data_IF_026671423950
#
_entry.id   IF_026671423950
#
_cell.length_a   1.000
_cell.length_b   1.000
_cell.length_c   1.000
_cell.angle_alpha   90.00
_cell.angle_beta   90.00
_cell.angle_gamma   90.00
#
_symmetry.space_group_name_H-M   'P 1'
#
loop_
_entity.id
_entity.type
_entity.pdbx_description
1 polymer ?
#
# COMPACT_ATOMS: atom_id res chain seq x y z
N UNK A 1 46.83 14.00 -0.62
CA UNK A 1 44.95 14.00 -0.13
C UNK A 1 44.59 13.82 1.38
N UNK A 2 44.26 14.89 1.86
CA UNK A 2 44.00 14.33 3.39
C UNK A 2 42.44 13.39 3.23
N UNK A 3 42.89 11.81 4.51
CA UNK A 3 42.27 10.80 4.40
C UNK A 3 40.79 10.90 3.93
N UNK A 4 40.46 12.21 4.89
CA UNK A 4 38.65 12.26 5.00
C UNK A 4 38.20 12.97 4.34
N UNK A 5 38.70 13.57 3.38
CA UNK A 5 38.53 13.74 1.89
C UNK A 5 38.42 13.93 1.02
N UNK A 6 39.36 12.41 1.15
CA UNK A 6 39.26 11.36 -0.33
C UNK A 6 38.21 10.15 0.00
N UNK A 7 37.40 10.40 1.26
CA UNK A 7 36.10 9.59 1.40
C UNK A 7 35.23 10.31 1.42
N UNK A 8 35.41 11.64 1.55
CA UNK A 8 33.92 12.50 1.54
C UNK A 8 33.48 11.91 -0.14
N UNK A 9 34.65 12.62 -0.97
CA UNK A 9 34.44 12.46 -2.58
C UNK A 9 34.08 10.83 -2.99
N UNK A 10 34.47 10.20 -2.75
CA UNK A 10 34.17 8.85 -2.42
C UNK A 10 32.54 8.68 -2.23
N UNK A 11 32.25 8.98 -1.52
CA UNK A 11 31.17 8.97 -0.52
C UNK A 11 29.77 9.24 -1.86
N UNK A 12 30.28 11.10 -2.35
CA UNK A 12 29.41 11.43 -3.30
C UNK A 12 29.55 10.97 -4.27
N UNK A 13 30.65 10.49 -5.02
CA UNK A 13 30.52 9.33 -6.04
C UNK A 13 29.89 8.23 -6.22
N UNK A 14 29.36 7.61 -4.84
CA UNK A 14 28.98 6.47 -4.80
C UNK A 14 27.76 6.38 -4.48
N UNK A 15 27.06 7.26 -3.30
CA UNK A 15 25.77 7.41 -2.66
C UNK A 15 24.97 8.32 -3.49
N UNK A 16 23.98 7.84 -4.85
CA UNK A 16 23.23 8.31 -5.76
C UNK A 16 22.74 7.69 -6.70
N UNK A 17 21.68 8.11 -7.39
CA UNK A 17 20.46 7.34 -8.58
C UNK A 17 21.30 7.98 -9.73
N UNK A 18 22.18 9.22 -10.18
CA UNK A 18 22.33 9.66 -11.39
C UNK A 18 22.87 8.42 -12.03
N UNK A 19 22.78 8.62 -13.19
CA UNK A 19 23.11 7.76 -14.12
C UNK A 19 23.72 8.77 -15.33
N UNK A 20 25.51 8.07 -15.88
CA UNK A 20 25.77 8.05 -16.60
C UNK A 20 25.38 7.94 -18.19
N UNK A 21 25.61 8.83 -19.38
CA UNK A 21 25.58 8.76 -20.74
C UNK A 21 27.10 9.29 -21.42
N UNK A 22 27.20 8.29 -22.73
CA UNK A 22 28.33 9.13 -23.14
C UNK A 22 28.01 9.65 -24.63
N UNK A 23 28.03 10.65 -24.88
CA UNK A 23 27.59 11.40 -25.68
C UNK A 23 28.41 12.63 -26.68
N UNK A 24 28.75 12.15 -27.50
CA UNK A 24 29.63 12.96 -28.38
C UNK A 24 31.61 12.54 -27.69
N UNK A 25 31.51 11.49 -27.41
CA UNK A 25 33.03 11.45 -26.59
C UNK A 25 33.00 12.29 -25.14
N UNK A 26 31.45 12.82 -24.75
CA UNK A 26 31.42 13.29 -23.37
C UNK A 26 30.78 13.21 -22.88
N UNK A 27 31.40 12.99 -21.36
CA UNK A 27 30.44 12.16 -19.82
C UNK A 27 29.27 13.19 -19.84
N UNK A 28 28.09 12.38 -19.81
CA UNK A 28 26.68 13.00 -19.40
C UNK A 28 25.60 12.42 -18.25
N UNK A 29 25.91 13.89 -17.17
CA UNK A 29 25.09 12.83 -16.11
C UNK A 29 23.45 13.12 -16.37
N UNK A 30 22.34 12.39 -16.06
CA UNK A 30 20.85 12.08 -15.72
C UNK A 30 20.88 11.94 -14.72
N UNK A 31 20.11 13.27 -13.56
CA UNK A 31 19.87 12.63 -12.30
C UNK A 31 18.28 12.89 -12.27
N UNK A 32 17.54 12.47 -11.67
CA UNK A 32 16.12 12.63 -11.23
C UNK A 32 15.58 13.95 -10.40
N UNK A 33 16.78 14.19 -9.64
CA UNK A 33 17.12 15.45 -8.60
C UNK A 33 18.20 16.18 -8.74
N UNK A 34 18.42 17.76 -9.27
CA UNK A 34 19.45 18.72 -9.67
C UNK A 34 20.27 18.75 -8.17
N UNK A 35 20.12 18.60 -6.84
CA UNK A 35 20.78 18.48 -6.03
C UNK A 35 21.43 17.54 -6.16
N UNK A 36 20.92 16.28 -6.76
CA UNK A 36 22.03 14.73 -7.00
C UNK A 36 23.50 15.19 -8.16
N UNK A 37 22.12 15.92 -9.29
CA UNK A 37 23.59 16.04 -9.83
C UNK A 37 24.48 17.16 -10.35
N UNK A 38 24.47 18.19 -8.92
CA UNK A 38 25.36 18.93 -8.82
C UNK A 38 26.22 18.66 -7.58
N UNK A 39 25.71 17.68 -6.94
CA UNK A 39 26.92 16.76 -6.02
C UNK A 39 27.93 15.95 -7.00
N UNK A 40 27.27 15.46 -7.74
CA UNK A 40 28.25 14.53 -8.52
C UNK A 40 28.84 15.12 -9.60
N UNK A 41 28.55 16.28 -10.29
CA UNK A 41 29.39 17.18 -11.22
C UNK A 41 30.13 17.47 -10.55
N UNK A 42 30.16 18.06 -8.96
CA UNK A 42 31.38 18.69 -7.92
C UNK A 42 32.20 17.46 -8.00
N UNK A 43 32.08 16.57 -7.60
CA UNK A 43 32.96 15.29 -7.28
C UNK A 43 33.40 14.54 -8.64
N UNK A 44 32.79 15.09 -9.90
CA UNK A 44 33.67 14.98 -11.00
C UNK A 44 34.73 16.10 -11.03
N UNK A 45 34.61 17.02 -10.85
CA UNK A 45 35.75 18.40 -10.56
C UNK A 45 36.96 18.26 -9.97
N UNK A 46 37.11 17.38 -8.68
CA UNK A 46 37.72 17.05 -7.58
C UNK A 46 38.19 15.63 -8.37
N UNK A 47 38.53 14.99 -9.54
CA UNK A 47 39.09 14.08 -9.83
C UNK A 47 37.96 12.28 -9.26
N UNK A 48 37.11 12.75 -8.74
CA UNK A 48 36.24 11.71 -8.26
C UNK A 48 35.17 11.23 -9.38
N UNK A 49 35.24 10.73 -10.65
CA UNK A 49 34.31 10.72 -11.96
C UNK A 49 33.36 9.43 -11.59
N UNK A 50 32.15 9.42 -11.61
CA UNK A 50 31.13 8.40 -11.58
C UNK A 50 31.40 8.32 -13.03
N UNK A 51 31.81 6.97 -13.32
CA UNK A 51 31.90 6.06 -15.03
C UNK A 51 30.41 5.37 -15.09
N UNK A 52 29.68 4.55 -14.57
CA UNK A 52 28.99 3.87 -15.26
C UNK A 52 28.22 2.96 -13.41
N UNK A 53 27.32 2.13 -13.55
CA UNK A 53 26.28 1.58 -12.50
C UNK A 53 26.06 0.24 -13.45
N UNK A 54 25.91 -0.36 -12.79
CA UNK A 54 25.14 -2.05 -13.43
C UNK A 54 24.12 -2.88 -12.13
N UNK A 55 23.68 -3.41 -12.31
CA UNK A 55 22.62 -4.12 -11.27
C UNK A 55 23.83 -4.18 -9.77
N UNK A 56 24.80 -4.97 -9.88
CA UNK A 56 25.71 -5.32 -9.43
C UNK A 56 26.85 -4.72 -8.92
N UNK A 57 27.37 -3.29 -9.98
CA UNK A 57 28.56 -3.03 -9.66
C UNK A 57 28.79 -1.54 -9.68
N UNK A 58 29.57 -0.59 -9.39
CA UNK A 58 29.60 0.87 -9.63
C UNK A 58 31.16 1.06 -9.78
N UNK A 59 31.04 1.48 -11.10
CA UNK A 59 32.59 2.06 -11.30
C UNK A 59 32.52 3.31 -11.25
N UNK A 60 33.39 3.60 -10.80
CA UNK A 60 34.25 5.24 -9.83
C UNK A 60 35.74 5.35 -11.08
N UNK A 61 36.16 6.50 -11.20
CA UNK A 61 37.67 6.93 -11.50
C UNK A 61 38.07 7.91 -10.63
N UNK A 62 39.12 7.36 -9.71
CA UNK A 62 39.77 8.56 -8.93
C UNK A 62 41.18 9.00 -9.00
N UNK A 63 41.48 10.08 -9.29
CA UNK A 63 42.76 10.29 -9.86
C UNK A 63 42.80 10.09 -11.19
N UNK A 64 42.42 9.62 -12.12
CA UNK A 64 42.63 8.90 -13.49
C UNK A 64 43.26 7.47 -13.23
N UNK A 65 42.91 6.32 -11.87
CA UNK A 65 42.60 5.36 -11.74
C UNK A 65 41.08 4.66 -11.54
N UNK A 66 40.79 3.67 -12.34
CA UNK A 66 39.80 3.14 -12.47
C UNK A 66 39.27 2.40 -11.44
N UNK A 67 38.42 2.26 -10.39
CA UNK A 67 37.93 1.37 -9.40
C UNK A 67 36.37 1.30 -9.51
N UNK A 68 36.21 -0.64 -8.93
CA UNK A 68 35.01 -0.93 -9.52
C UNK A 68 34.64 -1.43 -7.76
N UNK A 69 33.52 -1.44 -7.79
CA UNK A 69 32.84 -1.62 -6.43
C UNK A 69 31.80 -2.36 -6.57
N UNK A 70 31.61 -3.68 -5.47
CA UNK A 70 30.17 -4.13 -5.61
C UNK A 70 29.36 -3.46 -4.88
N UNK A 71 27.88 -3.63 -6.07
CA UNK A 71 26.90 -2.61 -5.26
C UNK A 71 26.28 -4.07 -4.68
N UNK A 72 25.35 -3.57 -3.75
CA UNK A 72 25.21 -4.50 -2.68
C UNK A 72 23.61 -4.79 -2.35
N UNK A 73 23.26 -3.14 -2.36
CA UNK A 73 21.97 -3.02 -1.86
C UNK A 73 22.36 -0.84 -2.35
N UNK A 74 21.06 -0.61 -2.73
CA UNK A 74 20.58 0.64 -2.73
C UNK A 74 19.23 0.97 -1.95
N UNK A 75 19.57 1.40 -1.03
CA UNK A 75 18.21 1.65 -0.27
C UNK A 75 17.90 3.40 -0.45
N UNK A 76 17.10 3.66 -1.27
CA UNK A 76 16.54 4.70 -2.34
C UNK A 76 16.01 6.23 -1.31
N UNK A 77 16.36 6.67 -1.31
CA UNK A 77 15.66 8.13 -0.48
C UNK A 77 13.90 8.20 -0.96
N UNK A 78 13.21 8.32 0.09
CA UNK A 78 11.86 8.47 0.49
C UNK A 78 11.62 10.01 1.29
N UNK A 79 10.57 10.38 1.64
CA UNK A 79 10.03 11.40 2.40
C UNK A 79 9.86 11.01 3.31
N UNK A 80 9.99 10.12 3.86
CA UNK A 80 9.89 9.64 5.49
C UNK A 80 11.44 9.40 6.13
N UNK A 81 12.63 9.12 5.64
CA UNK A 81 13.52 7.94 5.45
C UNK A 81 14.58 9.71 5.37
N UNK A 82 13.97 10.55 4.73
CA UNK A 82 14.76 11.57 4.57
C UNK A 82 16.58 12.12 4.13
N UNK A 83 16.31 10.58 3.58
CA UNK A 83 18.09 9.67 3.39
C UNK A 83 17.91 8.75 2.64
N UNK A 84 19.28 8.32 1.93
CA UNK A 84 19.65 7.80 0.79
C UNK A 84 20.75 6.85 1.80
N UNK A 85 20.87 5.63 0.92
CA UNK A 85 22.20 4.60 1.18
C UNK A 85 22.45 3.83 0.61
N UNK A 86 23.87 3.44 0.25
CA UNK A 86 24.06 2.64 -0.65
C UNK A 86 25.51 1.53 0.01
N UNK A 87 24.89 1.10 0.29
CA UNK A 87 25.94 -0.57 0.41
C UNK A 87 26.73 -0.81 -0.47
N UNK A 88 28.37 -0.89 -0.72
CA UNK A 88 29.04 -1.76 -1.43
C UNK A 88 30.04 -2.34 -1.19
N UNK A 89 30.23 -3.17 -1.36
CA UNK A 89 31.85 -4.35 -1.27
C UNK A 89 32.89 -4.09 -1.83
N UNK A 90 34.23 -3.88 -1.38
CA UNK A 90 35.38 -3.55 -2.32
C UNK A 90 36.80 -4.09 -0.63
N UNK A 91 37.62 -5.05 -1.43
CA UNK A 91 38.36 -5.31 -1.08
C UNK A 91 38.40 -6.07 0.26
N UNK A 92 36.98 -7.17 0.21
CA UNK A 92 36.45 -8.00 1.11
C UNK A 92 35.63 -7.01 2.26
N UNK A 93 35.95 -5.48 2.48
CA UNK A 93 35.17 -4.88 2.96
C UNK A 93 33.77 -4.40 2.71
N UNK A 94 32.72 -4.57 3.50
CA UNK A 94 31.37 -3.59 3.00
C UNK A 94 31.33 -2.36 3.70
N UNK A 95 30.83 -1.66 3.22
CA UNK A 95 30.80 0.15 3.48
C UNK A 95 29.57 0.26 3.22
N UNK A 96 28.79 0.68 4.56
CA UNK A 96 27.53 1.63 4.09
C UNK A 96 27.70 2.55 3.75
N UNK A 97 27.51 4.05 2.87
CA UNK A 97 27.52 5.26 2.59
C UNK A 97 25.72 5.57 2.71
N UNK A 98 25.81 6.93 3.39
CA UNK A 98 24.69 7.65 3.68
C UNK A 98 24.54 9.07 3.76
N UNK A 99 23.60 9.56 3.14
CA UNK A 99 23.58 11.55 2.83
C UNK A 99 21.83 11.17 2.87
N UNK A 100 21.76 12.41 3.66
CA UNK A 100 20.58 12.86 4.37
C UNK A 100 20.35 14.22 5.23
N UNK A 101 19.35 14.25 5.06
CA UNK A 101 19.01 15.73 6.17
C UNK A 101 19.55 15.61 7.61
N UNK A 102 20.11 16.32 8.21
CA UNK A 102 21.05 16.42 9.60
C UNK A 102 20.69 15.78 10.38
N UNK A 103 18.96 16.15 10.90
CA UNK A 103 18.69 15.91 12.00
C UNK A 103 18.80 13.78 11.67
N UNK A 104 17.74 13.64 10.42
CA UNK A 104 18.25 12.10 10.47
C UNK A 104 19.55 11.20 10.35
N UNK A 105 20.75 11.93 9.96
CA UNK A 105 22.30 11.59 10.27
C UNK A 105 22.82 11.56 11.68
N UNK A 106 22.28 12.70 12.04
CA UNK A 106 22.82 13.18 13.48
C UNK A 106 22.61 12.07 14.93
N UNK A 107 21.13 11.75 14.73
CA UNK A 107 20.09 10.64 14.79
C UNK A 107 20.95 9.09 15.45
N UNK A 108 21.81 8.78 14.41
CA UNK A 108 22.29 7.58 13.75
C UNK A 108 23.63 7.41 13.88
N UNK A 109 24.38 8.62 14.29
CA UNK A 109 25.77 8.51 14.41
C UNK A 109 26.39 7.87 15.59
N UNK A 110 27.68 7.31 15.88
CA UNK A 110 27.92 6.53 17.42
C UNK A 110 28.15 7.59 18.35
N UNK A 111 27.71 7.93 19.37
CA UNK A 111 28.21 8.70 20.29
C UNK A 111 29.75 8.47 20.42
N UNK A 112 30.46 7.49 20.37
CA UNK A 112 31.93 7.37 20.54
C UNK A 112 32.61 8.11 19.19
N UNK A 113 31.92 8.78 18.19
CA UNK A 113 32.82 8.79 16.93
C UNK A 113 32.75 10.13 16.86
N UNK A 114 33.74 10.87 17.60
CA UNK A 114 34.10 12.27 17.76
C UNK A 114 32.64 13.68 17.72
N UNK A 115 32.34 13.42 19.02
CA UNK A 115 31.52 14.82 19.21
C UNK A 115 31.84 16.02 18.82
N UNK A 116 33.17 16.31 19.33
CA UNK A 116 33.58 17.92 18.67
C UNK A 116 33.29 17.85 17.05
N UNK A 117 33.90 16.68 16.64
CA UNK A 117 33.31 17.03 15.05
C UNK A 117 31.52 17.16 14.91
N UNK A 118 30.80 16.62 14.91
CA UNK A 118 29.45 16.96 15.53
C UNK A 118 29.15 17.97 15.79
N UNK A 119 29.89 18.99 16.77
CA UNK A 119 29.07 20.25 17.24
C UNK A 119 29.93 21.06 15.94
N UNK A 120 30.96 20.89 15.37
CA UNK A 120 31.73 22.04 14.24
C UNK A 120 31.14 21.61 13.69
N UNK A 121 30.70 20.51 12.81
CA UNK A 121 29.80 19.81 11.86
C UNK A 121 28.48 21.36 11.99
N UNK A 122 27.89 20.93 12.90
CA UNK A 122 26.29 21.62 12.87
C UNK A 122 26.25 22.86 13.29
N UNK A 123 27.75 23.31 13.73
CA UNK A 123 27.77 25.24 13.68
C UNK A 123 27.99 25.67 12.07
N UNK A 124 28.69 24.80 11.36
CA UNK A 124 28.76 24.78 9.84
C UNK A 124 27.52 24.62 8.88
N UNK A 125 26.54 23.56 9.53
CA UNK A 125 24.98 23.49 8.88
C UNK A 125 24.53 24.83 9.11
N UNK A 126 24.49 25.46 9.98
CA UNK A 126 23.60 26.43 10.46
C UNK A 126 23.81 27.62 9.82
N UNK A 127 25.02 27.96 10.01
CA UNK A 127 25.79 29.39 8.78
C UNK A 127 25.21 28.86 7.75
N UNK A 128 25.33 27.42 6.81
CA UNK A 128 24.92 27.90 5.50
C UNK A 128 23.54 27.75 5.29
N UNK A 129 22.91 27.22 6.15
CA UNK A 129 21.45 27.40 6.46
C UNK A 129 20.79 29.25 6.22
N UNK A 130 21.81 29.91 6.78
CA UNK A 130 21.54 31.11 7.38
C UNK A 130 21.81 32.11 6.02
N UNK A 131 23.00 31.37 5.09
CA UNK A 131 23.18 31.62 4.09
C UNK A 131 22.49 31.54 2.59
N UNK A 132 21.48 30.84 3.16
CA UNK A 132 19.85 30.37 2.24
C UNK A 132 20.76 29.04 1.43
N UNK A 133 21.62 28.20 2.04
CA UNK A 133 22.29 26.99 0.75
C UNK A 133 20.89 26.02 1.47
N UNK A 134 21.30 24.81 0.78
CA UNK A 134 20.03 23.63 1.30
C UNK A 134 21.62 23.01 1.71
N UNK A 135 21.69 21.78 2.76
CA UNK A 135 22.57 21.15 3.33
C UNK A 135 21.99 20.07 3.43
N UNK A 136 23.34 18.69 3.24
CA UNK A 136 23.21 17.77 3.61
C UNK A 136 24.18 17.08 4.26
N UNK A 137 24.10 16.38 5.27
CA UNK A 137 24.98 15.48 5.76
C UNK A 137 25.31 14.15 5.72
N UNK A 138 26.50 13.40 5.31
CA UNK A 138 26.65 12.74 4.74
C UNK A 138 27.86 11.90 5.92
N UNK A 139 27.24 10.08 5.80
CA UNK A 139 28.22 9.31 7.22
C UNK A 139 28.51 8.05 6.26
N UNK A 140 29.24 7.47 6.72
CA UNK A 140 29.76 6.17 6.30
C UNK A 140 30.03 5.30 7.96
N UNK A 141 30.18 4.00 7.71
CA UNK A 141 30.23 2.80 8.24
C UNK A 141 30.46 1.69 7.72
N UNK A 142 32.06 0.90 7.89
CA UNK A 142 32.06 -0.08 7.81
C UNK A 142 31.13 -1.23 8.57
N UNK A 143 30.67 -2.11 7.68
CA UNK A 143 29.60 -3.31 8.53
C UNK A 143 30.45 -4.29 8.36
N UNK A 144 30.50 -4.84 9.51
CA UNK A 144 30.58 -6.60 9.56
C UNK A 144 30.24 -7.59 8.60
N UNK A 145 30.96 -7.89 8.11
CA UNK A 145 30.16 -9.40 6.66
C UNK A 145 29.23 -10.33 7.22
N UNK A 146 29.32 -10.87 8.65
CA UNK A 146 28.81 -11.63 9.19
C UNK A 146 27.50 -11.31 9.53
N UNK A 147 27.30 -9.88 10.32
CA UNK A 147 26.22 -8.81 10.26
C UNK A 147 25.65 -8.23 9.05
N UNK A 148 26.31 -8.15 7.96
CA UNK A 148 25.76 -7.68 6.34
C UNK A 148 25.20 -9.23 6.23
N UNK A 149 25.50 -10.03 5.98
CA UNK A 149 24.83 -11.22 5.59
C UNK A 149 23.45 -12.16 6.25
N UNK A 150 23.43 -11.37 7.52
CA UNK A 150 22.54 -12.12 8.18
C UNK A 150 21.41 -10.93 8.15
N UNK A 151 21.56 -9.65 7.89
CA UNK A 151 20.90 -8.50 7.99
C UNK A 151 20.29 -8.52 5.96
N UNK A 152 21.06 -8.68 5.10
CA UNK A 152 20.84 -9.25 3.48
C UNK A 152 20.12 -9.86 3.65
N UNK A 153 19.81 -11.30 4.31
CA UNK A 153 18.85 -12.47 4.45
C UNK A 153 17.44 -11.44 5.14
N UNK A 154 17.57 -10.72 6.24
CA UNK A 154 16.26 -10.20 6.32
C UNK A 154 15.75 -9.13 5.58
N UNK A 155 16.14 -8.41 4.75
CA UNK A 155 15.98 -7.48 3.75
C UNK A 155 15.74 -8.10 2.82
N UNK A 156 16.43 -9.24 2.22
CA UNK A 156 15.64 -10.53 1.09
C UNK A 156 14.08 -10.48 1.50
N UNK A 157 13.69 -11.48 2.39
CA UNK A 157 12.80 -11.99 3.00
C UNK A 157 11.73 -10.84 3.16
N UNK A 158 11.67 -9.40 3.69
CA UNK A 158 11.06 -8.48 3.89
C UNK A 158 10.58 -7.83 2.27
N UNK A 159 11.74 -7.95 1.55
CA UNK A 159 11.02 -7.23 -0.02
C UNK A 159 10.10 -8.23 -0.90
N UNK A 160 10.50 -9.65 -0.36
CA UNK A 160 9.80 -10.78 -1.23
C UNK A 160 7.89 -10.36 -0.18
N UNK A 161 8.03 -10.22 0.75
CA UNK A 161 6.72 -10.75 1.55
C UNK A 161 5.96 -9.21 1.01
N UNK A 162 6.81 -8.01 0.57
CA UNK A 162 6.29 -6.79 0.59
C UNK A 162 6.11 -7.24 -0.98
N UNK A 163 6.48 -7.59 -1.93
CA UNK A 163 5.91 -7.73 -3.22
C UNK A 163 4.91 -8.61 -3.83
N UNK A 164 4.85 -10.13 -2.46
CA UNK A 164 3.30 -10.82 -3.17
C UNK A 164 2.65 -10.50 -2.12
N UNK A 165 2.38 -9.12 -1.22
CA UNK A 165 1.11 -9.07 -0.95
C UNK A 165 0.56 -7.64 -2.39
N UNK A 166 1.31 -6.84 -2.83
CA UNK A 166 1.15 -5.93 -3.62
C UNK A 166 0.90 -6.86 -4.38
N UNK A 167 0.93 -8.08 -5.20
CA UNK A 167 0.52 -8.84 -6.59
C UNK A 167 -1.13 -9.15 -6.18
N UNK A 168 -1.18 -10.14 -4.38
CA UNK A 168 -1.87 -10.43 -4.22
C UNK A 168 -3.05 -9.66 -4.03
N UNK A 169 -3.20 -7.84 -3.70
CA UNK A 169 -3.73 -6.90 -3.70
C UNK A 169 -4.39 -6.53 -5.12
N UNK A 170 -3.17 -6.12 -5.96
CA UNK A 170 -3.75 -6.29 -7.43
C UNK A 170 -4.92 -7.03 -7.86
N UNK A 171 -4.72 -8.44 -7.70
CA UNK A 171 -5.29 -9.04 -8.49
C UNK A 171 -6.44 -9.55 -7.86
N UNK A 172 -7.14 -8.94 -6.21
CA UNK A 172 -7.93 -9.01 -5.96
C UNK A 172 -8.84 -7.56 -6.10
N UNK A 173 -8.29 -6.65 -6.39
CA UNK A 173 -9.07 -5.18 -7.04
C UNK A 173 -9.15 -5.86 -8.69
N UNK A 174 -8.30 -6.22 -9.58
CA UNK A 174 -8.43 -7.03 -10.86
C UNK A 174 -10.09 -7.91 -10.98
N UNK A 175 -10.45 -8.54 -9.85
CA UNK A 175 -11.31 -9.33 -9.74
C UNK A 175 -12.71 -8.56 -8.66
N UNK A 176 -12.61 -7.15 -9.12
CA UNK A 176 -13.76 -6.30 -8.45
C UNK A 176 -13.95 -6.22 -7.12
N UNK A 177 -13.00 -6.63 -6.20
CA UNK A 177 -13.32 -6.68 -5.08
C UNK A 177 -12.44 -5.35 -4.29
N UNK A 178 -13.35 -4.68 -3.67
CA UNK A 178 -13.39 -3.34 -2.62
C UNK A 178 -12.68 -3.42 -1.64
N UNK A 179 -11.65 -2.90 -1.91
CA UNK A 179 -10.45 -2.96 -0.68
C UNK A 179 -10.46 -1.55 0.86
N UNK A 180 -10.79 -1.79 1.72
CA UNK A 180 -10.25 -0.60 2.88
C UNK A 180 -10.04 -1.50 3.75
N UNK A 181 -9.32 -0.21 4.22
CA UNK A 181 -7.77 -0.23 5.02
C UNK A 181 -8.08 0.40 6.15
N UNK A 182 -8.39 -0.50 7.37
CA UNK A 182 -8.77 0.17 8.69
C UNK A 182 -7.82 -0.22 9.58
N UNK A 183 -6.82 0.74 9.92
CA UNK A 183 -5.24 1.15 10.69
C UNK A 183 -5.72 2.11 11.99
N UNK A 184 -4.94 1.55 13.08
CA UNK A 184 -4.67 2.14 14.19
C UNK A 184 -3.28 3.33 13.96
N UNK A 185 -2.69 3.16 12.93
CA UNK A 185 -1.39 3.71 12.87
C UNK A 185 -1.80 5.15 12.63
N UNK A 186 -1.28 5.97 12.33
CA UNK A 186 -0.72 7.87 11.92
C UNK A 186 -1.40 7.68 10.33
N UNK A 187 -2.04 8.72 9.61
CA UNK A 187 -2.18 8.91 8.52
C UNK A 187 -1.11 9.01 7.83
N UNK A 188 -0.06 9.81 8.27
CA UNK A 188 1.26 9.55 7.02
C UNK A 188 1.47 8.21 6.68
N UNK A 189 1.71 7.61 7.55
CA UNK A 189 2.29 5.99 7.63
C UNK A 189 1.05 5.16 7.19
N UNK A 190 -0.28 5.15 7.00
CA UNK A 190 -1.26 4.44 6.32
C UNK A 190 -1.68 5.00 4.88
N UNK A 191 -0.98 5.84 4.51
CA UNK A 191 -0.99 6.45 3.07
C UNK A 191 0.20 6.04 2.35
N UNK A 192 1.07 5.84 3.26
CA UNK A 192 2.17 5.18 2.82
C UNK A 192 2.31 3.94 2.46
N UNK A 193 1.51 3.33 3.61
CA UNK A 193 1.24 1.83 3.00
C UNK A 193 0.33 1.48 1.76
N UNK A 194 -0.54 2.77 1.47
CA UNK A 194 -1.60 2.80 0.33
C UNK A 194 -0.90 3.06 -0.54
N UNK A 195 0.29 3.93 -1.18
CA UNK A 195 1.11 3.86 -1.84
C UNK A 195 2.39 2.72 -2.17
N UNK A 196 3.28 2.12 -1.30
CA UNK A 196 3.78 1.20 -1.10
C UNK A 196 2.78 -0.23 -1.80
N UNK A 197 1.78 -0.55 -1.32
CA UNK A 197 0.41 -1.22 -1.89
C UNK A 197 0.31 -1.00 -3.20
N UNK A 198 0.23 -0.24 -3.74
CA UNK A 198 -0.44 0.41 -5.41
C UNK A 198 -1.93 0.30 -4.76
N UNK A 199 -2.43 0.56 -3.63
CA UNK A 199 -3.80 0.79 -3.43
C UNK A 199 -4.39 1.78 -3.81
N UNK A 200 -3.20 2.79 -2.99
CA UNK A 200 -3.51 3.94 -3.73
C UNK A 200 -1.94 4.42 -4.96
N UNK A 201 -2.64 4.91 -6.18
CA UNK A 201 -1.76 4.94 -7.27
C UNK A 201 -1.53 5.80 -8.07
N UNK A 202 -0.31 7.31 -8.60
CA UNK A 202 -0.16 7.93 -9.23
C UNK A 202 -1.32 8.61 -10.71
N UNK A 203 -2.21 7.45 -10.76
CA UNK A 203 -2.62 7.84 -11.84
C UNK A 203 -4.60 7.64 -11.21
N UNK A 204 -4.46 7.70 -9.91
CA UNK A 204 -5.82 8.53 -9.36
C UNK A 204 -5.67 10.15 -9.25
N UNK A 205 -7.08 10.13 -10.40
CA UNK A 205 -7.53 11.34 -10.28
C UNK A 205 -7.41 12.15 -8.82
N UNK A 206 -8.06 11.57 -8.00
CA UNK A 206 -7.55 12.80 -6.41
C UNK A 206 -7.62 12.04 -5.56
N UNK A 207 -6.89 12.37 -4.52
CA UNK A 207 -7.01 11.52 -2.85
C UNK A 207 -7.63 12.82 -1.99
N UNK A 208 -8.78 12.07 -1.62
CA UNK A 208 -9.52 13.19 -0.59
C UNK A 208 -9.08 12.62 1.22
N UNK A 209 -8.85 13.85 1.82
CA UNK A 209 -8.87 13.78 2.49
C UNK A 209 -10.02 14.13 3.80
N UNK A 210 -10.29 13.47 4.82
CA UNK A 210 -11.41 13.94 5.45
C UNK A 210 -10.60 13.89 6.89
N UNK A 211 -10.78 15.44 7.31
CA UNK A 211 -10.00 15.89 8.59
C UNK A 211 -10.76 16.38 9.94
N UNK A 212 -11.84 17.02 9.22
CA UNK A 212 -12.73 17.97 10.07
C UNK A 212 -12.63 17.46 11.48
N UNK A 213 -12.60 18.49 12.23
CA UNK A 213 -13.05 18.50 13.93
C UNK A 213 -14.18 18.34 14.62
N UNK A 214 -14.99 18.71 13.75
CA UNK A 214 -16.44 18.78 13.95
C UNK A 214 -17.96 17.90 13.15
N UNK A 215 -18.97 17.86 13.62
CA UNK A 215 -20.04 17.04 12.94
C UNK A 215 -20.02 17.71 11.12
N UNK A 216 -20.11 19.25 11.43
CA UNK A 216 -19.80 20.13 10.93
C UNK A 216 -18.98 20.11 9.47
N UNK A 217 -17.93 20.32 9.84
CA UNK A 217 -16.75 20.30 9.63
C UNK A 217 -16.37 18.90 8.12
N UNK A 218 -16.56 17.88 9.08
CA UNK A 218 -17.02 16.59 8.64
C UNK A 218 -17.84 16.53 7.29
N UNK A 219 -19.34 17.27 7.45
CA UNK A 219 -20.51 16.96 6.49
C UNK A 219 -19.65 17.67 5.55
N UNK A 220 -19.45 18.48 5.64
CA UNK A 220 -18.92 19.93 4.52
C UNK A 220 -18.00 18.89 3.51
N UNK A 221 -16.96 18.80 4.38
CA UNK A 221 -15.87 17.63 3.48
C UNK A 221 -16.70 16.83 2.85
N UNK A 222 -17.51 15.84 3.35
CA UNK A 222 -18.10 14.87 2.73
C UNK A 222 -19.14 14.84 1.55
N UNK A 223 -19.86 15.92 1.62
CA UNK A 223 -20.28 16.42 0.95
C UNK A 223 -19.83 17.54 -0.42
N UNK A 224 -18.96 18.36 -0.33
CA UNK A 224 -17.59 18.75 -1.15
C UNK A 224 -17.37 17.53 -1.96
N UNK A 225 -16.91 16.67 -1.37
CA UNK A 225 -16.21 15.08 -2.54
C UNK A 225 -17.33 14.79 -3.08
N UNK A 226 -18.79 14.62 -3.00
CA UNK A 226 -19.94 14.27 -4.01
C UNK A 226 -20.03 15.41 -4.85
N UNK A 227 -19.57 16.55 -4.81
CA UNK A 227 -20.10 17.41 -5.72
C UNK A 227 -18.91 16.96 -7.11
N UNK A 228 -17.38 17.07 -6.28
CA UNK A 228 -16.65 16.41 -7.08
C UNK A 228 -16.80 15.41 -8.08
N UNK A 229 -16.95 14.34 -7.52
CA UNK A 229 -17.65 13.14 -8.08
C UNK A 229 -18.45 13.33 -8.81
N UNK A 230 -19.60 14.24 -8.87
CA UNK A 230 -20.51 14.29 -10.28
C UNK A 230 -20.40 15.49 -10.44
N UNK A 231 -19.29 16.43 -10.88
CA UNK A 231 -18.41 16.66 -11.87
C UNK A 231 -17.87 16.79 -13.07
N UNK A 232 -18.72 16.58 -14.49
CA UNK A 232 -18.23 16.12 -15.61
C UNK A 232 -16.50 16.34 -16.04
N UNK A 233 -15.97 15.46 -16.30
CA UNK A 233 -14.39 15.47 -16.31
C UNK A 233 -14.02 16.50 -17.57
N UNK A 234 -13.85 17.88 -17.26
CA UNK A 234 -13.45 18.86 -18.48
C UNK A 234 -11.70 18.58 -18.36
N UNK A 235 -11.35 17.92 -19.31
CA UNK A 235 -9.80 17.44 -19.43
C UNK A 235 -8.88 18.64 -18.64
N UNK A 236 -8.10 18.60 -18.33
CA UNK A 236 -6.92 18.93 -17.99
C UNK A 236 -6.00 18.33 -16.92
N UNK A 237 -5.20 17.59 -16.87
CA UNK A 237 -4.14 16.92 -16.24
C UNK A 237 -3.40 17.71 -15.57
N UNK A 238 -3.07 17.90 -14.34
CA UNK A 238 -2.50 18.63 -13.54
C UNK A 238 -2.01 17.93 -12.10
N UNK A 239 -0.62 17.55 -12.17
CA UNK A 239 0.03 17.46 -10.57
C UNK A 239 -0.41 16.66 -9.75
N UNK A 240 0.08 15.23 -9.76
CA UNK A 240 -0.11 13.92 -8.40
C UNK A 240 -0.18 14.52 -6.64
N UNK A 241 -0.06 15.87 -6.48
CA UNK A 241 -0.33 16.45 -5.02
C UNK A 241 -1.43 15.65 -4.51
N UNK A 242 -0.78 14.91 -2.96
CA UNK A 242 -1.61 15.34 -2.14
C UNK A 242 -1.92 16.92 -1.49
N UNK A 243 -3.25 16.88 -2.02
CA UNK A 243 -4.07 18.40 -1.98
C UNK A 243 -4.83 18.29 -0.75
N UNK A 244 -3.76 18.48 0.57
CA UNK A 244 -4.24 19.23 1.64
C UNK A 244 -5.37 20.52 1.06
N UNK A 245 -6.93 20.38 1.25
CA UNK A 245 -7.43 21.48 1.07
C UNK A 245 -7.31 22.39 2.13
N UNK A 246 -6.76 23.34 1.92
CA UNK A 246 -7.24 24.70 2.68
C UNK A 246 -9.03 25.04 2.25
N UNK A 247 -10.04 24.74 2.74
CA UNK A 247 -11.30 24.62 1.95
C UNK A 247 -11.80 26.24 2.30
N UNK A 248 -11.60 26.80 1.01
CA UNK A 248 -12.67 28.33 1.21
C UNK A 248 -14.19 27.58 0.97
N UNK A 249 -14.83 28.77 1.60
CA UNK A 249 -16.52 28.16 2.23
C UNK A 249 -17.20 27.98 0.78
N UNK A 250 -18.45 27.34 0.64
CA UNK A 250 -18.80 27.19 -0.38
C UNK A 250 -20.30 28.08 -0.88
N UNK A 251 -20.27 28.99 -1.64
CA UNK A 251 -21.24 29.93 -1.87
C UNK A 251 -22.99 28.86 -1.88
N UNK A 252 -24.04 30.03 -1.70
CA UNK A 252 -25.03 29.55 -1.51
C UNK A 252 -25.79 28.94 -2.22
N UNK A 253 -25.25 28.70 -3.80
CA UNK A 253 -26.06 27.73 -4.49
C UNK A 253 -26.08 26.20 -4.76
N UNK A 254 -25.11 25.93 -3.37
CA UNK A 254 -24.68 24.31 -3.70
C UNK A 254 -25.78 23.41 -2.46
N UNK A 255 -27.17 24.34 -1.89
CA UNK A 255 -27.91 23.79 -1.39
C UNK A 255 -29.25 22.72 -1.98
N UNK A 256 -29.39 23.40 -3.47
CA UNK A 256 -30.37 22.96 -4.23
C UNK A 256 -30.06 21.87 -5.13
N UNK A 257 -29.01 21.60 -5.27
CA UNK A 257 -28.51 20.56 -5.62
C UNK A 257 -28.53 19.18 -5.45
N UNK A 258 -28.12 19.42 -4.06
CA UNK A 258 -28.01 18.44 -2.97
C UNK A 258 -29.27 17.64 -2.67
N UNK A 259 -30.19 18.34 -2.69
CA UNK A 259 -32.13 17.87 -2.63
C UNK A 259 -32.73 17.38 -3.81
N UNK A 260 -32.10 17.03 -4.87
CA UNK A 260 -32.13 16.64 -5.87
C UNK A 260 -31.78 14.87 -6.23
N UNK A 261 -30.70 14.96 -5.29
CA UNK A 261 -30.12 13.17 -5.66
C UNK A 261 -30.88 12.82 -4.30
N UNK A 262 -31.44 13.25 -3.28
CA UNK A 262 -32.25 12.29 -2.25
C UNK A 262 -33.54 11.85 -3.20
N UNK A 263 -33.72 10.28 -3.00
CA UNK A 263 -34.95 10.11 -3.24
C UNK A 263 -34.96 8.97 -4.99
N UNK A 264 -33.94 8.14 -5.06
CA UNK A 264 -34.46 7.26 -6.11
C UNK A 264 -33.53 6.21 -6.21
N UNK A 265 -33.61 5.22 -5.88
CA UNK A 265 -32.95 3.77 -6.50
C UNK A 265 -31.20 3.81 -6.76
N UNK A 266 -30.34 4.11 -5.89
CA UNK A 266 -28.96 3.96 -6.16
C UNK A 266 -28.34 2.98 -6.18
N UNK A 267 -29.10 1.63 -7.15
CA UNK A 267 -28.58 1.12 -7.28
C UNK A 267 -28.24 0.33 -8.77
N UNK A 268 -28.52 1.49 -9.35
CA UNK A 268 -28.26 1.39 -11.10
C UNK A 268 -27.24 2.44 -11.81
N UNK A 269 -26.78 2.92 -10.85
CA UNK A 269 -25.18 3.65 -10.98
C UNK A 269 -23.88 3.32 -10.99
N UNK A 270 -23.55 1.71 -10.41
CA UNK A 270 -22.66 1.84 -9.35
C UNK A 270 -21.89 0.31 -10.00
N UNK A 271 -22.30 -0.43 -11.27
CA UNK A 271 -22.20 -1.38 -12.02
C UNK A 271 -21.98 -1.34 -13.73
N UNK A 272 -20.46 -1.03 -14.05
CA UNK A 272 -20.21 -0.87 -15.14
C UNK A 272 -19.85 0.92 -15.60
N UNK A 273 -18.55 0.87 -15.59
CA UNK A 273 -18.02 2.08 -16.58
C UNK A 273 -16.92 2.34 -15.59
N UNK A 274 -16.12 2.03 -15.41
CA UNK A 274 -14.17 2.68 -15.00
C UNK A 274 -14.58 2.76 -13.61
N UNK A 275 -13.98 2.06 -12.95
CA UNK A 275 -13.33 2.33 -11.44
C UNK A 275 -12.52 3.74 -11.61
N UNK A 276 -13.48 4.38 -10.99
CA UNK A 276 -13.24 6.19 -11.03
C UNK A 276 -12.27 6.05 -10.02
N UNK A 277 -10.96 7.28 -10.86
CA UNK A 277 -9.83 6.94 -10.23
C UNK A 277 -9.40 7.88 -8.68
N UNK A 278 -10.30 7.45 -7.71
CA UNK A 278 -10.63 8.46 -6.69
C UNK A 278 -10.16 7.61 -5.35
N UNK A 279 -9.17 7.93 -4.36
CA UNK A 279 -8.87 7.81 -3.06
C UNK A 279 -9.36 8.10 -1.94
N UNK A 280 -10.04 7.68 -0.99
CA UNK A 280 -10.39 8.10 0.49
C UNK A 280 -9.96 8.17 1.75
N UNK A 281 -9.27 8.79 2.44
CA UNK A 281 -8.57 9.00 3.53
C UNK A 281 -9.10 9.68 4.46
N UNK A 282 -9.43 9.37 5.58
CA UNK A 282 -10.74 9.42 6.87
C UNK A 282 -9.65 9.13 8.42
N UNK A 283 -9.64 10.41 9.08
CA UNK A 283 -8.97 10.21 10.38
C UNK A 283 -10.23 9.27 11.87
N UNK A 284 -9.29 9.11 12.64
CA UNK A 284 -10.64 8.11 13.38
C UNK A 284 -11.64 9.48 14.20
N UNK A 285 -10.72 10.64 14.19
CA UNK A 285 -11.56 11.40 14.95
C UNK A 285 -12.72 12.02 14.09
N UNK A 286 -12.77 12.30 13.30
CA UNK A 286 -13.36 12.78 11.70
C UNK A 286 -14.38 11.21 11.50
N UNK A 287 -14.17 9.59 11.62
CA UNK A 287 -14.77 8.82 11.40
C UNK A 287 -15.66 8.71 12.83
N UNK A 288 -15.68 9.05 13.56
CA UNK A 288 -16.52 9.22 14.83
C UNK A 288 -17.45 9.72 14.47
N UNK A 289 -17.55 11.07 14.28
CA UNK A 289 -18.79 11.70 13.38
C UNK A 289 -19.36 11.00 11.85
N UNK A 290 -18.55 10.91 11.12
CA UNK A 290 -19.32 10.18 9.89
C UNK A 290 -19.54 9.15 9.96
N UNK A 291 -20.18 8.10 10.98
CA UNK A 291 -20.30 7.26 11.21
C UNK A 291 -21.61 7.12 12.51
N UNK A 292 -21.93 8.73 12.70
CA UNK A 292 -23.28 9.17 13.29
C UNK A 292 -24.58 8.73 12.57
N UNK A 293 -25.79 8.25 12.76
CA UNK A 293 -26.99 8.06 12.07
C UNK A 293 -27.02 9.56 10.66
N UNK A 294 -26.60 10.39 11.09
CA UNK A 294 -26.94 11.92 10.33
C UNK A 294 -25.49 11.51 9.03
N UNK A 295 -24.42 10.85 9.42
CA UNK A 295 -23.69 11.80 7.95
C UNK A 295 -23.54 10.29 7.64
N UNK A 296 -23.58 8.86 8.30
CA UNK A 296 -23.04 7.38 8.05
C UNK A 296 -23.42 6.95 6.29
N UNK A 297 -24.98 7.58 5.80
CA UNK A 297 -24.68 7.30 4.19
C UNK A 297 -24.09 7.86 3.71
N UNK A 298 -23.98 9.16 4.30
CA UNK A 298 -22.82 10.10 3.21
C UNK A 298 -21.37 9.08 3.15
N UNK A 299 -21.05 8.90 4.28
CA UNK A 299 -19.91 8.57 4.11
C UNK A 299 -20.09 7.08 3.51
N UNK A 300 -21.25 5.97 4.03
CA UNK A 300 -20.89 5.17 2.70
C UNK A 300 -21.24 5.41 1.19
N UNK A 301 -21.71 6.53 0.73
CA UNK A 301 -21.90 7.12 -0.44
C UNK A 301 -20.51 7.39 -1.46
N UNK A 302 -19.54 7.85 -0.31
CA UNK A 302 -18.81 8.66 -0.86
C UNK A 302 -17.37 7.36 -0.54
N UNK A 303 -17.40 6.49 0.06
CA UNK A 303 -16.39 5.24 0.18
C UNK A 303 -17.13 4.23 -0.98
N UNK A 304 -17.86 3.85 -1.48
CA UNK A 304 -18.56 3.49 -2.07
C UNK A 304 -18.37 3.78 -3.70
N UNK A 305 -17.74 5.45 -4.01
CA UNK A 305 -17.29 5.46 -5.52
C UNK A 305 -16.09 5.84 -5.31
N UNK A 306 -14.86 5.84 -4.21
CA UNK A 306 -13.43 5.61 -4.78
C UNK A 306 -13.15 3.89 -4.76
N UNK A 307 -12.21 4.36 -5.50
CA UNK A 307 -11.19 2.49 -5.21
C UNK A 307 -11.03 2.29 -4.09
N UNK A 308 -9.90 2.98 -3.22
CA UNK A 308 -9.28 2.71 -2.32
C UNK A 308 -10.41 3.49 -1.39
N UNK A 309 -10.36 3.18 0.25
CA UNK A 309 -9.99 3.94 1.58
C UNK A 309 -9.65 3.61 2.16
N UNK A 310 -9.07 4.39 3.34
CA UNK A 310 -8.08 4.15 3.60
C UNK A 310 -8.37 4.67 5.47
N UNK A 311 -8.93 4.34 6.99
CA UNK A 311 -9.48 4.66 7.97
C UNK A 311 -7.97 4.54 8.25
N UNK A 312 -7.76 6.05 9.29
CA UNK A 312 -6.30 6.23 10.03
C UNK A 312 -6.80 6.36 11.68
N UNK A 313 -5.85 5.64 12.62
CA UNK A 313 -6.20 5.61 13.63
C UNK A 313 -7.55 5.38 14.33
N UNK A 314 -8.08 4.49 13.85
CA UNK A 314 -8.99 3.51 13.74
C UNK A 314 -9.12 2.92 14.97
N UNK A 315 -10.00 3.03 16.25
CA UNK A 315 -10.16 2.22 17.09
C UNK A 315 -10.80 0.76 17.30
N UNK A 316 -10.53 -0.42 17.69
CA UNK A 316 -11.46 -1.63 17.76
C UNK A 316 -12.89 -1.66 17.75
N UNK A 317 -13.86 -0.65 18.27
CA UNK A 317 -14.91 -0.71 18.13
C UNK A 317 -15.17 0.71 16.48
N UNK A 318 -14.43 1.00 16.20
CA UNK A 318 -14.76 2.14 14.86
C UNK A 318 -14.59 1.02 13.70
N UNK A 319 -13.61 -0.26 13.90
CA UNK A 319 -13.68 -1.05 12.60
C UNK A 319 -14.55 -1.81 12.50
N UNK A 320 -15.48 -2.10 13.79
CA UNK A 320 -16.33 -3.12 13.73
C UNK A 320 -17.44 -2.31 12.83
N UNK A 321 -17.95 -0.93 13.49
CA UNK A 321 -18.80 -0.03 12.71
C UNK A 321 -18.89 0.59 11.47
N UNK A 322 -17.37 0.39 10.89
CA UNK A 322 -17.65 0.35 9.21
C UNK A 322 -18.13 -0.64 8.47
N UNK A 323 -17.71 -2.06 8.75
CA UNK A 323 -17.93 -3.36 8.61
C UNK A 323 -19.20 -3.18 8.72
N UNK A 324 -20.09 -2.75 10.02
CA UNK A 324 -21.53 -2.82 9.91
C UNK A 324 -22.03 -1.88 9.18
N UNK A 325 -21.76 -0.90 8.83
CA UNK A 325 -22.02 0.38 7.99
C UNK A 325 -21.94 -0.19 6.31
N UNK A 326 -21.02 -0.57 5.78
CA UNK A 326 -21.36 -1.42 4.44
C UNK A 326 -22.12 -2.62 4.73
N UNK A 327 -22.03 -3.66 5.41
CA UNK A 327 -23.03 -4.80 5.73
C UNK A 327 -24.46 -4.61 5.63
N UNK A 328 -24.80 -3.23 6.34
CA UNK A 328 -26.49 -3.47 5.98
C UNK A 328 -26.61 -2.02 4.85
N UNK A 329 -26.23 -1.40 4.50
CA UNK A 329 -26.69 -0.24 3.55
C UNK A 329 -25.22 -1.20 1.84
N UNK A 330 -24.98 -1.84 1.58
CA UNK A 330 -24.77 -2.74 0.47
C UNK A 330 -25.47 -4.19 0.31
N UNK A 331 -25.76 -4.60 -0.34
CA UNK A 331 -26.35 -6.22 -0.78
C UNK A 331 -24.94 -6.90 -1.42
N UNK A 332 -24.04 -6.70 -0.21
CA UNK A 332 -22.31 -7.29 -0.72
C UNK A 332 -22.28 -8.06 0.35
N UNK A 333 -21.21 -9.12 -0.22
CA UNK A 333 -20.55 -9.87 0.89
C UNK A 333 -19.57 -9.30 1.60
N UNK A 334 -19.09 -9.09 2.54
CA UNK A 334 -17.87 -8.19 3.61
C UNK A 334 -17.16 -8.96 4.05
N UNK A 335 -15.86 -9.14 3.84
CA UNK A 335 -14.46 -10.00 4.63
C UNK A 335 -14.06 -9.06 5.20
N UNK A 336 -13.73 -9.61 6.27
CA UNK A 336 -12.83 -8.83 7.42
C UNK A 336 -11.44 -9.74 7.69
N UNK A 337 -9.92 -8.96 7.43
CA UNK A 337 -9.04 -9.99 7.99
C UNK A 337 -8.36 -8.96 8.63
N UNK A 338 -7.60 -9.36 9.62
CA UNK A 338 -6.92 -9.16 10.84
C UNK A 338 -6.04 -10.39 11.02
N UNK A 339 -4.71 -9.69 12.35
CA UNK A 339 -3.87 -10.97 12.60
C UNK A 339 -3.77 -10.44 14.51
N UNK A 340 -4.07 -9.29 15.02
CA UNK A 340 -4.30 -8.98 16.54
C UNK A 340 -5.89 -8.97 16.95
N UNK A 341 -5.68 -8.75 18.31
CA UNK A 341 -6.59 -9.16 18.91
C UNK A 341 -7.45 -7.77 19.00
N UNK A 342 -7.01 -6.48 18.26
CA UNK A 342 -7.80 -5.12 17.67
C UNK A 342 -8.70 -5.19 16.82
N UNK A 343 -8.86 -6.38 15.96
CA UNK A 343 -9.53 -6.69 14.69
C UNK A 343 -10.58 -7.77 14.95
N UNK A 344 -10.56 -8.62 15.78
CA UNK A 344 -11.42 -9.30 16.28
C UNK A 344 -12.84 -8.94 16.46
N UNK A 345 -13.52 -8.11 16.96
CA UNK A 345 -14.63 -7.36 16.98
C UNK A 345 -15.00 -7.07 15.11
N UNK A 346 -14.22 -6.42 14.56
CA UNK A 346 -14.16 -6.35 12.85
C UNK A 346 -14.05 -7.34 12.41
N UNK A 347 -13.96 -8.66 12.69
CA UNK A 347 -14.00 -10.04 11.94
C UNK A 347 -14.90 -10.69 12.40
N UNK A 348 -15.32 -10.88 13.65
CA UNK A 348 -16.71 -11.23 13.90
C UNK A 348 -18.47 -10.42 13.41
N UNK A 349 -17.57 -9.36 13.30
CA UNK A 349 -18.76 -8.49 12.55
C UNK A 349 -19.46 -8.61 11.01
N UNK A 350 -18.00 -9.23 10.50
CA UNK A 350 -18.18 -9.43 8.83
C UNK A 350 -19.03 -10.33 8.20
N UNK A 351 -19.19 -10.77 7.20
CA UNK A 351 -19.75 -12.16 6.38
C UNK A 351 -18.92 -13.28 6.59
N UNK A 352 -17.37 -13.21 6.08
CA UNK A 352 -16.27 -13.92 6.32
C UNK A 352 -15.59 -13.15 7.22
N UNK A 353 -15.00 -13.85 8.24
CA UNK A 353 -13.52 -13.48 9.37
C UNK A 353 -12.31 -14.30 8.80
N UNK A 354 -11.59 -13.92 8.26
CA UNK A 354 -10.09 -14.55 7.90
C UNK A 354 -9.37 -13.53 9.29
N UNK A 355 -8.62 -14.80 9.53
CA UNK A 355 -7.77 -14.72 10.56
C UNK A 355 -5.78 -14.80 10.19
N UNK A 356 -4.68 -14.03 10.23
CA UNK A 356 -3.52 -14.20 10.16
C UNK A 356 -3.10 -14.53 11.03
N UNK A 357 -2.20 -15.43 10.99
CA UNK A 357 -1.13 -16.03 12.13
C UNK A 357 -0.18 -15.29 12.14
N UNK A 358 -0.24 -14.30 13.25
CA UNK A 358 1.05 -12.79 13.39
C UNK A 358 1.74 -13.47 14.92
N UNK A 359 2.92 -12.60 15.27
CA UNK A 359 3.20 -12.90 16.22
C UNK A 359 2.75 -12.11 17.32
N UNK A 360 1.93 -11.29 17.00
CA UNK A 360 0.88 -10.68 18.22
C UNK A 360 -0.20 -11.15 18.99
N UNK A 361 -0.61 -12.67 18.63
CA UNK A 361 -1.22 -13.71 19.27
C UNK A 361 -1.86 -14.23 18.33
N UNK A 362 -2.64 -15.72 18.82
CA UNK A 362 -3.69 -16.50 18.05
C UNK A 362 -5.64 -15.69 17.72
N UNK A 363 -5.65 -14.30 19.26
CA UNK A 363 -6.97 -14.61 19.38
C UNK A 363 -7.55 -13.83 18.06
N UNK A 364 -6.81 -13.40 17.21
CA UNK A 364 -7.48 -12.81 15.81
C UNK A 364 -7.77 -14.53 15.13
N UNK A 365 -7.07 -15.29 14.76
CA UNK A 365 -7.21 -16.99 14.33
C UNK A 365 -8.26 -17.47 14.88
N UNK A 366 -8.19 -17.56 16.18
CA UNK A 366 -9.67 -17.88 17.25
C UNK A 366 -10.91 -17.65 16.53
N UNK A 367 -10.62 -16.20 16.25
CA UNK A 367 -11.96 -15.71 16.27
C UNK A 367 -13.00 -15.91 14.83
N UNK A 368 -11.95 -16.31 14.11
CA UNK A 368 -11.85 -15.81 12.63
C UNK A 368 -12.73 -17.44 12.06
N UNK A 369 -13.39 -17.44 10.90
CA UNK A 369 -13.84 -18.15 9.90
C UNK A 369 -12.87 -19.46 9.36
N UNK A 370 -11.79 -18.86 8.60
CA UNK A 370 -10.46 -19.22 8.14
C UNK A 370 -9.49 -18.45 8.73
N UNK A 371 -8.10 -19.65 9.06
CA UNK A 371 -6.56 -19.12 8.86
C UNK A 371 -6.04 -19.24 8.02
N UNK A 372 -5.26 -18.09 8.35
CA UNK A 372 -4.36 -18.31 6.94
C UNK A 372 -2.58 -17.54 7.29
N UNK A 373 -1.74 -18.49 7.49
CA UNK A 373 -0.27 -17.88 7.97
C UNK A 373 0.24 -16.55 6.93
N UNK A 374 -0.30 -15.90 6.11
CA UNK A 374 -0.01 -14.92 5.50
C UNK A 374 -0.93 -14.24 4.49
N UNK A 375 -0.82 -12.47 4.25
CA UNK A 375 -1.69 -12.57 3.64
C UNK A 375 -1.89 -13.04 2.17
N UNK A 376 -0.59 -13.37 1.49
CA UNK A 376 -0.57 -14.10 -0.23
C UNK A 376 -1.19 -14.93 -0.36
N UNK A 377 -2.28 -15.35 0.49
CA UNK A 377 -2.82 -16.94 0.55
C UNK A 377 -4.40 -16.25 0.71
N UNK A 378 -4.50 -15.28 0.60
CA UNK A 378 -5.87 -14.61 0.44
C UNK A 378 -6.30 -14.60 -0.74
N UNK A 379 -5.22 -14.42 -1.93
CA UNK A 379 -5.99 -14.52 -3.05
C UNK A 379 -6.22 -15.96 -3.74
N UNK A 380 -5.70 -16.85 -3.42
CA UNK A 380 -5.80 -18.44 -3.30
C UNK A 380 -7.32 -18.86 -2.44
N UNK A 381 -7.82 -18.12 -1.50
CA UNK A 381 -8.39 -18.43 -0.67
C UNK A 381 -10.03 -18.13 -1.55
N UNK A 382 -9.48 -16.76 -1.95
CA UNK A 382 -10.95 -16.18 -2.67
C UNK A 382 -11.29 -16.12 -3.88
N UNK A 383 -10.22 -16.65 -4.80
CA UNK A 383 -10.25 -16.40 -6.26
C UNK A 383 -10.16 -17.90 -6.90
N UNK A 384 -9.74 -18.70 -6.40
CA UNK A 384 -9.96 -20.55 -6.44
C UNK A 384 -10.86 -21.05 -5.41
N UNK A 385 -10.63 -21.30 -4.21
CA UNK A 385 -11.23 -21.45 -3.05
C UNK A 385 -12.71 -21.31 -3.10
N UNK A 386 -12.85 -19.87 -3.09
CA UNK A 386 -14.20 -19.12 -2.93
C UNK A 386 -15.10 -19.04 -4.35
N UNK A 387 -14.59 -19.09 -5.51
CA UNK A 387 -15.00 -19.39 -6.02
C UNK A 387 -15.71 -20.80 -6.94
N UNK A 388 -14.86 -21.44 -6.60
CA UNK A 388 -15.48 -23.22 -6.69
C UNK A 388 -16.58 -23.93 -6.06
N UNK A 389 -16.21 -23.03 -4.76
CA UNK A 389 -17.68 -23.42 -3.17
C UNK A 389 -18.70 -22.81 -3.84
N UNK A 390 -18.46 -21.61 -4.45
CA UNK A 390 -20.09 -20.76 -4.66
C UNK A 390 -20.25 -21.87 -5.82
N UNK A 391 -19.32 -21.70 -6.71
CA UNK A 391 -20.41 -22.94 -7.98
C UNK A 391 -20.51 -23.50 -7.96
N UNK A 392 -19.72 -24.57 -7.43
CA UNK A 392 -20.33 -25.85 -6.76
C UNK A 392 -21.75 -26.11 -5.76
N UNK A 393 -21.92 -24.87 -5.29
CA UNK A 393 -22.79 -24.81 -4.44
C UNK A 393 -24.20 -24.59 -4.76
N UNK A 394 -24.22 -23.78 -5.86
CA UNK A 394 -25.09 -23.28 -7.04
C UNK A 394 -25.40 -24.21 -7.33
N UNK A 395 -24.60 -25.22 -8.22
CA UNK A 395 -24.94 -26.59 -9.02
C UNK A 395 -25.39 -27.33 -8.44
N UNK A 396 -24.88 -27.58 -7.11
CA UNK A 396 -25.64 -28.66 -6.38
C UNK A 396 -27.06 -28.48 -5.88
N UNK A 397 -27.39 -27.36 -5.23
CA UNK A 397 -29.39 -26.62 -5.29
C UNK A 397 -29.48 -27.41 -5.98
N UNK A 398 -29.15 -26.37 -7.39
CA UNK A 398 -29.71 -26.52 -8.45
C UNK A 398 -30.03 -28.27 -8.98
N UNK A 399 -29.63 -28.69 -8.77
CA UNK A 399 -29.57 -30.09 -9.25
C UNK A 399 -30.33 -30.85 -8.04
N UNK A 400 -30.28 -30.46 -7.15
CA UNK A 400 -31.05 -31.35 -5.44
C UNK A 400 -32.43 -30.93 -5.88
N UNK A 401 -32.49 -29.59 -6.47
CA UNK A 401 -34.13 -29.47 -6.80
C UNK A 401 -34.88 -29.73 -7.61
N UNK A 402 -33.95 -30.22 -8.92
CA UNK A 402 -34.34 -30.62 -9.90
C UNK A 402 -34.38 -31.69 -9.60
N UNK A 403 -33.90 -32.89 -9.25
CA UNK A 403 -34.13 -34.26 -9.07
C UNK A 403 -35.22 -34.39 -7.97
N UNK A 404 -35.52 -33.66 -6.75
CA UNK A 404 -36.73 -34.20 -6.14
C UNK A 404 -38.19 -33.84 -6.81
N UNK A 405 -37.58 -32.51 -7.71
CA UNK A 405 -39.34 -32.17 -8.06
C UNK A 405 -39.65 -33.06 -9.53
N UNK A 406 -38.39 -33.68 -10.32
CA UNK A 406 -38.56 -34.53 -11.08
C UNK A 406 -39.48 -35.78 -10.80
N UNK A 407 -39.30 -36.31 -9.59
CA UNK A 407 -39.60 -37.76 -9.10
C UNK A 407 -40.44 -37.56 -8.16
N UNK A 408 -41.02 -36.40 -8.07
CA UNK A 408 -42.23 -36.37 -6.90
C UNK A 408 -43.51 -36.88 -7.03
N UNK A 409 -44.20 -37.13 -8.20
CA UNK A 409 -45.40 -37.46 -8.66
C UNK A 409 -45.96 -38.65 -8.95
N UNK A 410 -45.02 -39.72 -9.11
CA UNK A 410 -45.27 -41.02 -10.23
C UNK A 410 -45.29 -42.29 -9.32
N UNK A 411 -44.45 -42.30 -8.50
CA UNK A 411 -43.96 -43.46 -7.67
C UNK A 411 -44.83 -43.37 -6.12
N UNK A 412 -44.47 -44.71 -5.43
CA UNK A 412 -44.38 -45.31 -4.30
C UNK A 412 -43.57 -44.02 -3.55
N UNK A 413 -43.71 -43.88 -1.93
CA UNK A 413 -43.07 -43.11 -1.26
C UNK A 413 -42.08 -44.21 -0.55
N UNK A 414 -41.91 -45.00 -0.51
CA UNK A 414 -40.61 -45.79 -0.30
C UNK A 414 -39.63 -45.90 -1.45
N UNK A 415 -40.32 -45.64 -2.44
CA UNK A 415 -39.30 -45.99 -3.82
C UNK A 415 -38.31 -44.55 -3.99
N UNK A 416 -39.62 -43.37 -3.62
CA UNK A 416 -38.63 -42.13 -3.66
C UNK A 416 -37.91 -41.99 -2.43
N UNK A 417 -37.96 -42.64 -1.70
CA UNK A 417 -36.84 -42.37 -0.35
C UNK A 417 -35.32 -43.06 -0.59
N UNK A 418 -35.81 -44.67 -1.51
CA UNK A 418 -34.60 -45.31 -1.94
C UNK A 418 -33.98 -44.43 -2.85
N UNK A 419 -34.25 -43.55 -3.73
CA UNK A 419 -33.95 -42.78 -5.02
C UNK A 419 -33.44 -42.02 -4.67
N UNK A 420 -33.81 -41.07 -3.41
CA UNK A 420 -33.27 -40.06 -3.21
C UNK A 420 -31.92 -40.19 -2.49
N UNK A 421 -31.88 -41.15 -1.78
CA UNK A 421 -30.88 -41.51 -0.49
C UNK A 421 -29.64 -42.47 -1.37
N UNK A 422 -30.13 -43.44 -1.70
CA UNK A 422 -29.05 -44.20 -2.68
C UNK A 422 -28.67 -44.18 -4.19
N UNK A 423 -29.81 -43.45 -4.83
CA UNK A 423 -29.39 -43.97 -6.36
C UNK A 423 -29.22 -42.31 -6.66
N UNK A 424 -29.46 -40.96 -5.83
CA UNK A 424 -29.60 -40.00 -6.40
C UNK A 424 -28.63 -39.14 -5.67
N UNK A 425 -28.23 -39.58 -4.69
CA UNK A 425 -27.64 -38.60 -3.47
C UNK A 425 -25.60 -38.47 -3.91
N UNK A 426 -25.34 -39.82 -4.77
CA UNK A 426 -23.83 -39.35 -4.49
C UNK A 426 -23.20 -38.94 -6.05
N UNK A 427 -24.19 -38.72 -6.92
CA UNK A 427 -23.82 -38.26 -8.17
C UNK A 427 -23.98 -36.66 -8.03
N UNK A 428 -25.13 -36.27 -7.23
CA UNK A 428 -25.13 -35.07 -6.89
C UNK A 428 -23.95 -34.41 -5.75
N UNK A 429 -23.59 -35.46 -4.86
CA UNK A 429 -22.43 -34.80 -3.75
C UNK A 429 -21.83 -34.60 -4.70
N UNK A 430 -21.08 -35.48 -5.68
CA UNK A 430 -19.76 -35.70 -6.43
C UNK A 430 -19.57 -34.08 -6.85
N UNK A 431 -20.58 -33.57 -7.55
CA UNK A 431 -20.87 -32.29 -8.33
C UNK A 431 -20.71 -31.18 -7.16
N UNK A 432 -21.13 -31.36 -5.94
CA UNK A 432 -20.99 -30.56 -4.99
C UNK A 432 -19.49 -30.72 -4.31
N UNK A 433 -18.80 -31.46 -4.66
CA UNK A 433 -17.56 -31.77 -4.09
C UNK A 433 -16.40 -31.32 -4.97
N UNK A 434 -16.30 -32.16 -6.39
CA UNK A 434 -15.07 -32.50 -7.07
C UNK A 434 -15.28 -31.67 -8.13
N UNK A 435 -16.37 -30.58 -8.58
CA UNK A 435 -16.83 -30.06 -9.85
C UNK A 435 -15.58 -29.22 -10.12
N UNK A 436 -15.14 -28.70 -10.98
CA UNK A 436 -14.16 -27.53 -10.95
C UNK A 436 -14.39 -26.78 -12.95
N UNK A 437 -14.96 -25.18 -12.47
CA UNK A 437 -15.24 -24.56 -13.83
C UNK A 437 -13.84 -24.40 -14.82
N UNK A 438 -12.97 -24.04 -13.79
CA UNK A 438 -11.56 -23.99 -14.45
C UNK A 438 -10.56 -24.25 -13.23
N UNK A 439 -9.28 -24.87 -13.82
CA UNK A 439 -8.46 -25.24 -13.25
C UNK A 439 -7.75 -23.75 -11.78
N UNK A 440 -6.97 -24.20 -11.52
CA UNK A 440 -6.06 -23.04 -10.53
C UNK A 440 -5.62 -21.79 -10.93
N UNK A 441 -4.73 -22.24 -11.72
CA UNK A 441 -4.19 -21.61 -12.77
C UNK A 441 -4.86 -20.82 -13.56
N UNK A 442 -5.38 -20.81 -14.07
CA UNK A 442 -6.30 -20.75 -14.92
C UNK A 442 -7.06 -19.33 -14.18
N UNK A 443 -7.96 -19.73 -12.88
CA UNK A 443 -8.34 -18.82 -11.83
C UNK A 443 -7.92 -17.72 -11.21
N UNK A 444 -6.68 -17.67 -11.15
CA UNK A 444 -5.28 -16.88 -10.88
C UNK A 444 -5.17 -15.58 -12.15
N UNK A 445 -5.54 -15.94 -12.94
CA UNK A 445 -5.42 -15.30 -14.61
C UNK A 445 -6.67 -14.55 -14.70
#
# INVERSE_FOLDING_TARGET
>A
MNPDTDRFWRLISLCHTVMSEMKNNKLEYMAQSPDEAALVGAARNFGYVFKSRTPDSIMIEVMGVEETYELKCILDFNNYRKRMSVLVKKDGKVTLYCKGADTMIFERISKSSAAELEAITQSHLDKFANDGLRTLCLAYKEVDVDYFEDWSRRYEQASILMKDRQETLNNLIAANIKIWVLTGDKQETAINIGYSCRLLTVDLKEVFVVDGKTLEDVRKQLEAIIVQLNEPSTSNARDGRVTSVHFQEPDKNSDLLVKKTTYGSCSTMLDGGDLQGYGLVINGQSLTFALEPQLSKLLFTVGCACRAVICCRVTPLQKALVVELVKNNRDAVTLAIGDGANDVSMIKTAHIGVGVSGQEGMQAVLASDFSIAQFRYLEKLLLVHGRWSYLRMAKFLQYFFYKNFAFTTVYDPLFIAFYNLFFTSLPVLGVGIFDQDVDEKYSLK
#
